data_IF_828331650806
#
_entry.id   IF_828331650806
#
_cell.length_a   1.000
_cell.length_b   1.000
_cell.length_c   1.000
_cell.angle_alpha   90.00
_cell.angle_beta   90.00
_cell.angle_gamma   90.00
#
_symmetry.space_group_name_H-M   'P 1'
#
loop_
_entity.id
_entity.type
_entity.pdbx_description
1 polymer ?
#
# COMPACT_ATOMS: atom_id res chain seq x y z
N UNK A 1 19.47 -11.29 -26.97
CA UNK A 1 18.14 -10.68 -26.36
C UNK A 1 18.14 -11.66 -25.45
N UNK A 2 18.16 -11.12 -24.37
CA UNK A 2 17.55 -11.64 -22.83
C UNK A 2 16.99 -11.68 -22.99
N UNK A 3 15.75 -13.07 -22.54
CA UNK A 3 14.04 -13.15 -22.35
C UNK A 3 14.62 -12.67 -21.02
N UNK A 4 13.73 -11.17 -20.84
CA UNK A 4 13.72 -10.66 -19.53
C UNK A 4 12.24 -11.35 -18.86
N UNK A 5 12.98 -12.00 -17.71
CA UNK A 5 12.13 -12.24 -17.29
C UNK A 5 10.00 -11.87 -17.03
N UNK A 6 9.34 -12.09 -18.16
CA UNK A 6 8.15 -11.54 -18.56
C UNK A 6 7.55 -11.19 -16.78
N UNK A 7 7.57 -12.22 -15.91
CA UNK A 7 6.84 -11.86 -14.81
C UNK A 7 7.24 -10.46 -13.89
N UNK A 8 8.35 -9.94 -13.61
CA UNK A 8 8.89 -9.54 -12.62
C UNK A 8 8.32 -7.94 -13.36
N UNK A 9 8.20 -7.13 -14.68
CA UNK A 9 7.97 -6.39 -14.93
C UNK A 9 6.06 -6.26 -14.39
N UNK A 10 5.19 -7.26 -14.75
CA UNK A 10 4.09 -7.26 -14.02
C UNK A 10 3.43 -7.29 -12.74
N UNK A 11 4.32 -7.69 -12.11
CA UNK A 11 4.71 -7.87 -10.22
C UNK A 11 5.28 -6.30 -9.73
N UNK A 12 5.79 -5.50 -10.29
CA UNK A 12 6.57 -4.45 -9.80
C UNK A 12 5.98 -3.45 -10.07
N UNK A 13 5.37 -3.18 -11.51
CA UNK A 13 4.90 -1.76 -12.41
C UNK A 13 3.34 -1.62 -12.24
N UNK A 14 2.88 -3.17 -13.04
CA UNK A 14 1.67 -3.12 -13.46
C UNK A 14 0.43 -2.94 -11.70
N UNK A 15 1.13 -4.19 -11.30
CA UNK A 15 0.27 -4.87 -10.13
C UNK A 15 -0.34 -3.56 -9.14
N UNK A 16 0.97 -2.83 -8.56
CA UNK A 16 0.71 -1.58 -7.39
C UNK A 16 0.07 -0.35 -8.61
N UNK A 17 0.31 -0.21 -9.65
CA UNK A 17 -0.15 0.76 -10.65
C UNK A 17 -1.78 0.76 -10.83
N UNK A 18 -1.82 -0.59 -11.19
CA UNK A 18 -3.51 -0.92 -11.10
C UNK A 18 -4.26 -0.96 -9.38
N UNK A 19 -3.71 -1.21 -8.36
CA UNK A 19 -3.97 -1.37 -7.00
C UNK A 19 -4.47 -0.31 -6.55
N UNK A 20 -3.17 0.83 -6.93
CA UNK A 20 -3.61 2.31 -6.80
C UNK A 20 -5.03 2.70 -7.36
N UNK A 21 -5.10 2.88 -8.92
CA UNK A 21 -6.02 3.17 -9.44
C UNK A 21 -7.22 2.32 -9.00
N UNK A 22 -7.11 1.01 -8.89
CA UNK A 22 -8.60 0.40 -8.35
C UNK A 22 -9.18 1.19 -7.04
N UNK A 23 -7.65 2.02 -5.88
CA UNK A 23 -8.26 2.02 -4.52
C UNK A 23 -8.87 3.29 -4.76
N UNK A 24 -8.62 4.18 -5.49
CA UNK A 24 -8.69 5.47 -5.82
C UNK A 24 -10.43 5.33 -6.19
N UNK A 25 -10.42 4.72 -7.51
CA UNK A 25 -11.79 4.38 -7.68
C UNK A 25 -12.64 4.04 -7.20
N UNK A 26 -12.11 2.83 -5.97
CA UNK A 26 -13.48 2.34 -5.05
C UNK A 26 -13.42 3.52 -4.25
N UNK A 27 -12.73 4.51 -3.68
CA UNK A 27 -13.05 5.79 -2.96
C UNK A 27 -14.11 6.75 -3.60
N UNK A 28 -13.95 6.63 -4.90
CA UNK A 28 -14.59 8.04 -5.34
C UNK A 28 -16.16 7.35 -5.75
N UNK A 29 -16.06 5.86 -5.73
CA UNK A 29 -18.14 5.36 -5.75
C UNK A 29 -18.38 5.43 -4.79
N UNK A 30 -17.29 4.70 -3.18
CA UNK A 30 -18.04 4.86 -2.16
C UNK A 30 -17.71 6.26 -1.19
N UNK A 31 -17.48 7.59 -2.19
CA UNK A 31 -17.51 8.45 -1.21
C UNK A 31 -18.99 9.00 -0.59
N UNK A 32 -19.89 9.13 -1.64
CA UNK A 32 -20.92 9.50 -1.24
C UNK A 32 -21.72 8.70 0.11
N UNK A 33 -21.02 7.31 0.67
CA UNK A 33 -21.48 6.49 1.40
C UNK A 33 -20.27 6.92 3.05
N UNK A 34 -19.81 7.44 2.68
CA UNK A 34 -19.04 8.12 4.07
C UNK A 34 -18.89 9.21 4.62
N UNK A 35 -18.52 9.62 5.88
CA UNK A 35 -18.46 11.19 6.41
C UNK A 35 -17.47 12.07 5.49
N UNK A 36 -17.84 13.25 5.34
CA UNK A 36 -17.25 14.09 4.46
C UNK A 36 -16.11 14.40 5.71
N UNK A 37 -15.88 14.33 6.52
CA UNK A 37 -14.87 14.66 8.06
C UNK A 37 -14.70 13.51 9.16
N UNK A 38 -13.81 13.27 9.35
CA UNK A 38 -13.18 12.07 10.28
C UNK A 38 -12.66 12.91 11.25
N UNK A 39 -12.68 12.26 12.71
CA UNK A 39 -12.33 12.66 14.31
C UNK A 39 -10.72 12.73 13.81
N UNK A 40 -9.70 13.52 13.86
CA UNK A 40 -8.74 13.39 14.36
C UNK A 40 -8.38 13.11 15.75
N UNK A 41 -9.32 13.81 15.95
CA UNK A 41 -8.59 13.93 17.88
C UNK A 41 -10.06 14.26 18.59
N UNK A 42 -10.13 13.61 19.52
CA UNK A 42 -10.90 13.99 20.81
C UNK A 42 -10.17 14.06 22.24
N UNK A 43 -10.62 15.14 22.46
CA UNK A 43 -10.10 15.37 23.64
C UNK A 43 -10.76 16.85 24.59
N UNK A 44 -10.43 17.04 25.85
CA UNK A 44 -10.73 18.44 26.43
C UNK A 44 -11.55 19.44 26.01
N UNK A 45 -10.68 19.71 24.93
CA UNK A 45 -10.97 20.48 23.75
C UNK A 45 -12.25 20.36 22.74
N UNK A 46 -12.53 19.21 23.17
CA UNK A 46 -13.68 18.57 22.13
C UNK A 46 -13.15 17.43 20.98
N UNK A 47 -13.86 17.64 19.51
CA UNK A 47 -13.38 16.83 18.56
C UNK A 47 -12.29 17.60 17.51
N UNK A 48 -11.67 17.21 17.20
CA UNK A 48 -10.93 17.89 15.56
C UNK A 48 -11.49 17.14 14.84
N UNK A 49 -11.90 17.84 13.39
CA UNK A 49 -12.11 17.06 12.31
C UNK A 49 -11.40 17.01 11.38
N UNK A 50 -11.35 16.58 10.16
CA UNK A 50 -10.45 16.18 8.89
C UNK A 50 -10.75 16.07 8.31
N UNK A 51 -10.77 16.84 7.01
CA UNK A 51 -11.46 16.30 5.53
C UNK A 51 -10.90 14.62 4.77
N UNK A 52 -12.09 14.02 4.86
CA UNK A 52 -11.26 12.68 4.24
C UNK A 52 -11.24 12.58 3.04
N UNK A 53 -11.61 13.07 2.48
CA UNK A 53 -10.94 13.30 1.02
C UNK A 53 -9.67 13.89 0.91
N UNK A 54 -8.46 14.81 1.64
CA UNK A 54 -8.04 15.01 1.97
C UNK A 54 -6.63 14.15 2.91
N UNK A 55 -7.57 13.48 3.68
CA UNK A 55 -6.67 12.16 4.15
C UNK A 55 -6.32 11.23 3.50
N UNK A 56 -7.46 10.63 2.78
CA UNK A 56 -7.40 10.16 1.85
C UNK A 56 -6.00 9.96 0.45
N UNK A 57 -6.29 11.57 0.48
CA UNK A 57 -5.36 11.97 -1.26
C UNK A 57 -4.30 11.50 -0.44
N UNK A 58 -3.53 12.57 0.72
CA UNK A 58 -2.54 11.60 1.51
C UNK A 58 -1.93 10.45 1.52
N UNK A 59 -2.73 9.43 1.65
CA UNK A 59 -2.71 8.23 1.97
C UNK A 59 -2.19 7.47 0.58
N UNK A 60 -2.68 7.85 -0.11
CA UNK A 60 -2.63 7.07 -1.64
C UNK A 60 -0.99 8.14 -2.07
N UNK A 61 -1.26 9.43 -1.99
CA UNK A 61 -0.05 9.92 -2.36
C UNK A 61 1.60 8.86 -1.58
N UNK A 62 1.10 8.26 0.37
CA UNK A 62 2.35 8.29 0.70
C UNK A 62 2.40 6.58 -0.05
N UNK A 63 1.28 6.12 -0.66
CA UNK A 63 1.33 4.47 -1.18
C UNK A 63 2.40 4.73 -2.35
N UNK A 64 2.21 5.65 -3.02
CA UNK A 64 3.06 5.68 -4.68
C UNK A 64 4.80 6.09 -3.83
N UNK A 65 5.22 6.47 -2.96
CA UNK A 65 6.60 6.48 -2.68
C UNK A 65 7.00 5.01 -2.47
N UNK A 66 6.83 4.24 -1.68
CA UNK A 66 7.39 2.87 -1.59
C UNK A 66 7.68 2.46 -2.88
N UNK A 67 6.66 2.13 -3.69
CA UNK A 67 6.36 1.81 -4.93
C UNK A 67 7.33 2.22 -5.88
N UNK A 68 7.37 3.25 -5.87
CA UNK A 68 8.57 4.11 -6.69
C UNK A 68 10.01 3.37 -6.39
N UNK A 69 10.26 3.36 -5.14
CA UNK A 69 11.12 3.41 -4.63
C UNK A 69 11.81 1.96 -4.85
N UNK A 70 10.80 0.78 -4.25
CA UNK A 70 10.56 -0.56 -4.98
C UNK A 70 11.23 -1.20 -6.05
N UNK A 71 10.04 -0.04 -7.12
CA UNK A 71 10.41 -0.48 -8.69
C UNK A 71 11.94 0.15 -9.07
N UNK A 72 11.82 1.36 -8.52
CA UNK A 72 13.56 1.39 -9.19
C UNK A 72 14.81 0.70 -8.16
N UNK A 73 14.54 0.27 -7.19
CA UNK A 73 15.58 -0.78 -6.56
C UNK A 73 15.50 -1.68 -7.20
N UNK A 74 14.66 -2.31 -8.05
CA UNK A 74 14.60 -3.60 -8.56
C UNK A 74 14.89 -3.24 -10.13
N UNK A 75 15.39 -2.08 -10.26
CA UNK A 75 16.16 -1.96 -12.02
C UNK A 75 16.88 -2.50 -11.85
N UNK A 76 18.06 -2.57 -10.27
CA UNK A 76 19.13 -3.50 -10.58
C UNK A 76 19.65 -5.03 -11.34
N UNK A 77 17.92 -5.88 -11.12
CA UNK A 77 17.23 -6.62 -11.14
C UNK A 77 17.32 -6.87 -13.16
N UNK A 78 17.08 -6.05 -13.72
CA UNK A 78 16.50 -6.07 -14.91
C UNK A 78 18.00 -5.89 -15.64
N UNK A 79 19.21 -5.38 -15.13
CA UNK A 79 20.53 -4.82 -15.17
C UNK A 79 20.96 -6.46 -15.64
N UNK A 80 21.49 -6.63 -14.11
CA UNK A 80 21.91 -8.10 -13.85
C UNK A 80 21.70 -9.25 -13.86
N UNK A 81 20.36 -9.64 -14.29
CA UNK A 81 19.75 -10.58 -14.26
C UNK A 81 19.72 -11.61 -13.45
N UNK A 82 20.10 -11.09 -11.84
CA UNK A 82 19.77 -11.92 -10.69
C UNK A 82 19.98 -10.77 -9.50
N UNK A 83 19.55 -11.43 -8.53
CA UNK A 83 19.58 -11.05 -6.68
C UNK A 83 20.39 -11.77 -6.00
N UNK A 84 20.20 -10.90 -5.25
CA UNK A 84 21.55 -11.46 -3.80
C UNK A 84 19.79 -11.55 -3.19
N UNK A 85 20.02 -11.74 -1.69
CA UNK A 85 19.31 -11.94 -1.27
C UNK A 85 18.52 -11.02 -0.13
N UNK A 86 19.57 -9.91 -0.02
CA UNK A 86 19.31 -8.77 0.56
C UNK A 86 19.29 -7.41 -0.50
N UNK A 87 19.44 -7.80 -1.67
CA UNK A 87 18.25 -6.54 -2.86
C UNK A 87 17.10 -7.30 -2.80
N UNK A 88 16.53 -8.37 -2.07
CA UNK A 88 15.25 -9.00 -3.10
C UNK A 88 14.07 -8.45 -1.66
N UNK A 89 15.08 -8.47 -0.35
CA UNK A 89 14.38 -8.58 0.50
C UNK A 89 13.72 -6.96 0.62
N UNK A 90 15.00 -5.91 0.26
CA UNK A 90 14.49 -4.74 0.51
C UNK A 90 13.44 -4.63 -0.91
N UNK A 91 13.69 -4.92 -1.74
CA UNK A 91 12.62 -4.24 -3.03
C UNK A 91 11.16 -5.45 -2.32
N UNK A 92 10.91 -6.56 -1.89
CA UNK A 92 9.63 -7.07 -0.85
C UNK A 92 9.15 -6.16 -0.35
N UNK A 93 10.10 -5.61 0.89
CA UNK A 93 9.74 -4.79 1.98
C UNK A 93 9.35 -3.53 1.70
N UNK A 94 9.71 -2.50 0.42
CA UNK A 94 9.43 -1.24 0.12
C UNK A 94 7.88 -1.56 -1.03
N UNK A 95 8.07 -2.56 -1.52
CA UNK A 95 6.50 -2.85 -2.44
C UNK A 95 5.41 -3.18 -1.22
N UNK A 96 5.62 -4.32 -0.83
CA UNK A 96 4.95 -4.19 0.14
C UNK A 96 4.36 -3.18 1.36
N UNK A 97 5.10 -2.50 1.98
CA UNK A 97 5.00 -1.40 2.65
C UNK A 97 3.67 -0.44 1.78
N UNK A 98 3.96 -0.20 0.44
CA UNK A 98 2.99 0.96 -0.67
C UNK A 98 1.56 -0.46 -0.15
N UNK A 99 1.71 -1.64 -0.54
CA UNK A 99 0.52 -2.36 -0.36
C UNK A 99 -0.18 -2.23 1.32
N UNK A 100 0.76 -2.49 2.58
CA UNK A 100 0.02 -1.91 3.71
C UNK A 100 -0.60 -0.82 3.55
N UNK A 101 0.12 0.78 3.01
CA UNK A 101 -0.22 2.07 3.13
C UNK A 101 -1.92 1.63 2.67
N UNK A 102 -1.84 1.36 1.16
CA UNK A 102 -2.96 1.15 -0.03
C UNK A 102 -4.62 0.19 1.81
N UNK A 103 -4.07 -1.01 2.26
CA UNK A 103 -4.39 -0.99 3.44
C UNK A 103 -5.00 -0.52 4.34
N UNK A 104 -4.42 0.62 4.54
CA UNK A 104 -4.73 1.35 5.84
C UNK A 104 -5.87 2.71 5.40
N UNK A 105 -5.97 2.98 3.83
CA UNK A 105 -6.60 2.97 3.31
C UNK A 105 -8.26 2.70 3.23
N UNK A 106 -8.30 1.16 2.90
CA UNK A 106 -9.23 0.46 2.41
C UNK A 106 -9.86 -0.07 3.76
N UNK A 107 -9.07 0.07 5.02
CA UNK A 107 -9.71 -0.43 6.29
C UNK A 107 -10.38 0.47 6.66
N UNK A 108 -9.66 2.15 6.81
CA UNK A 108 -10.41 2.80 7.05
C UNK A 108 -11.73 3.42 5.99
N UNK A 109 -11.48 3.22 5.27
CA UNK A 109 -12.66 3.69 4.15
C UNK A 109 -14.14 2.37 4.24
N UNK A 110 -13.62 1.25 4.69
CA UNK A 110 -14.12 -0.14 5.48
C UNK A 110 -14.92 0.07 6.86
N UNK A 111 -13.96 0.62 7.60
CA UNK A 111 -14.44 1.58 9.33
C UNK A 111 -15.49 2.81 9.36
N UNK A 112 -15.55 3.13 7.75
CA UNK A 112 -16.28 4.67 7.72
C UNK A 112 -18.08 4.09 7.16
N UNK A 113 -17.90 3.01 5.72
CA UNK A 113 -19.25 3.15 5.15
C UNK A 113 -20.13 3.12 5.79
N UNK A 114 -21.19 4.07 5.76
CA UNK A 114 -22.66 3.93 6.08
C UNK A 114 -22.84 4.42 7.87
N UNK A 115 -21.76 4.95 8.35
CA UNK A 115 -21.79 6.16 9.68
C UNK A 115 -22.34 7.50 8.90
N UNK A 116 -23.29 8.32 9.89
CA UNK A 116 -23.90 9.33 9.38
C UNK A 116 -22.64 10.27 10.06
N UNK A 117 -23.15 10.86 9.12
CA UNK A 117 -22.17 12.44 8.85
C UNK A 117 -21.42 13.18 10.17
N UNK A 118 -22.03 12.82 11.40
CA UNK A 118 -21.80 13.42 12.69
C UNK A 118 -21.33 12.40 13.30
N UNK A 119 -21.29 10.96 13.12
CA UNK A 119 -20.93 9.95 14.10
C UNK A 119 -19.17 9.84 14.04
N UNK A 120 -18.67 9.54 14.82
CA UNK A 120 -17.10 9.20 15.64
C UNK A 120 -16.69 8.11 15.41
N UNK A 121 -16.61 7.79 14.33
CA UNK A 121 -15.86 6.37 14.36
C UNK A 121 -14.76 6.02 15.36
N UNK A 122 -14.88 5.39 16.19
CA UNK A 122 -14.10 4.68 17.22
C UNK A 122 -13.16 3.56 16.29
N UNK A 123 -13.80 3.02 15.41
CA UNK A 123 -12.98 1.71 15.12
C UNK A 123 -12.12 2.19 13.71
N UNK A 124 -12.18 3.29 12.64
CA UNK A 124 -12.43 3.73 11.72
C UNK A 124 -9.91 3.59 11.53
N UNK A 125 -9.43 4.17 12.62
CA UNK A 125 -8.11 3.99 12.71
C UNK A 125 -8.03 2.43 13.23
N UNK A 126 -8.39 1.48 14.15
CA UNK A 126 -8.54 0.12 14.43
C UNK A 126 -8.42 -0.55 12.54
N UNK A 127 -9.40 -0.38 11.95
CA UNK A 127 -9.77 -0.98 10.95
C UNK A 127 -9.09 -0.80 9.72
N UNK A 128 -7.96 1.06 9.79
CA UNK A 128 -6.89 1.24 9.27
C UNK A 128 -5.46 0.56 9.40
N UNK A 129 -5.33 0.36 10.82
CA UNK A 129 -4.21 -0.98 10.84
C UNK A 129 -3.96 -1.99 10.93
N UNK A 130 -5.40 -2.75 11.02
CA UNK A 130 -5.61 -4.31 10.59
C UNK A 130 -5.79 -3.82 8.99
N UNK A 131 -6.43 -3.61 8.26
CA UNK A 131 -6.06 -3.35 6.63
C UNK A 131 -4.10 -3.38 6.58
N UNK A 132 -4.13 -2.37 7.30
CA UNK A 132 -2.56 -2.40 7.06
C UNK A 132 -1.18 -3.59 7.26
N UNK A 133 -1.36 -3.96 7.76
CA UNK A 133 -0.99 -5.58 8.56
C UNK A 133 -1.36 -6.83 7.53
N UNK A 134 -3.08 -6.90 7.03
CA UNK A 134 -3.31 -7.95 6.17
C UNK A 134 -2.85 -7.83 5.03
N UNK A 135 -2.85 -6.66 4.72
CA UNK A 135 -2.47 -6.33 2.92
C UNK A 135 -0.40 -5.88 2.75
N UNK A 136 0.23 -5.80 3.83
CA UNK A 136 1.50 -5.63 3.56
C UNK A 136 1.31 -7.30 4.16
N UNK A 137 1.29 -8.10 4.92
CA UNK A 137 1.49 -10.08 5.30
C UNK A 137 0.97 -10.09 4.04
N UNK A 138 -0.02 -10.29 3.44
CA UNK A 138 -0.40 -10.62 2.21
C UNK A 138 1.01 -10.38 0.75
N UNK A 139 1.13 -9.14 0.64
CA UNK A 139 2.20 -9.21 0.02
C UNK A 139 3.54 -8.69 0.07
N UNK A 140 4.12 -9.05 1.49
CA UNK A 140 5.50 -9.68 1.29
C UNK A 140 5.22 -11.24 1.17
N UNK A 141 4.33 -11.87 1.62
CA UNK A 141 4.09 -13.58 1.20
C UNK A 141 4.27 -13.57 -0.38
N UNK A 142 3.29 -12.66 -0.79
CA UNK A 142 3.29 -12.69 -2.45
C UNK A 142 4.11 -12.60 -3.11
N UNK A 143 5.34 -11.71 -2.72
CA UNK A 143 6.70 -11.11 -3.93
C UNK A 143 7.08 -12.02 -3.16
N UNK A 144 7.65 -12.65 -2.29
CA UNK A 144 8.47 -13.24 -1.66
C UNK A 144 8.57 -14.41 -2.30
N UNK A 145 7.18 -15.15 -2.42
CA UNK A 145 7.47 -16.33 -3.49
C UNK A 145 6.83 -16.03 -4.99
N UNK A 146 6.67 -15.03 -5.26
CA UNK A 146 6.61 -14.77 -6.84
C UNK A 146 7.79 -14.55 -7.64
N UNK A 147 8.43 -13.45 -6.67
CA UNK A 147 9.78 -13.03 -7.69
C UNK A 147 10.69 -14.22 -7.20
N UNK A 148 11.80 -13.97 -8.50
CA UNK A 148 12.99 -15.21 -9.25
C UNK A 148 13.52 -15.47 -7.45
N UNK A 149 14.00 -16.66 -7.34
CA UNK A 149 14.70 -16.44 -6.33
C UNK A 149 16.40 -15.81 -6.49
N UNK A 150 16.78 -15.46 -5.46
CA UNK A 150 18.00 -14.61 -4.83
C UNK A 150 18.97 -15.81 -5.18
N UNK A 151 20.24 -15.31 -5.33
CA UNK A 151 21.62 -16.28 -5.87
C UNK A 151 21.83 -16.15 -4.14
N UNK A 152 22.96 -17.03 -4.12
CA UNK A 152 23.17 -16.80 -2.96
C UNK A 152 24.89 -15.97 -2.89
N UNK A 153 24.70 -14.94 -1.91
CA UNK A 153 25.91 -14.29 -1.83
C UNK A 153 27.66 -14.94 -2.27
N UNK A 154 28.17 -14.75 -2.74
CA UNK A 154 29.77 -15.04 -3.24
C UNK A 154 30.51 -14.89 -2.09
N UNK A 155 30.81 -16.50 -1.64
CA UNK A 155 31.78 -16.04 0.06
C UNK A 155 32.88 -15.07 -0.71
N UNK A 156 32.87 -13.86 0.45
CA UNK A 156 34.01 -13.15 0.26
C UNK A 156 35.54 -13.49 0.65
#
# INVERSE_FOLDING_TARGET
MTRLNTRALPLLIVSPSCSLILAVVLFLILRALIPSQIARHVGPDGVGYSSTALIMAVIFAAAILPFLIGGALARGFFRDGHWFPTQKAVVVCFVSLGYGILGVALGTIVGLVGLDQNEVSGNSVAMGMLGFLLFFTAAVCAYAALLPRAKPEPLV
#
